data_IF_672612042985
#
_entry.id   IF_672612042985
#
_cell.length_a   1.000
_cell.length_b   1.000
_cell.length_c   1.000
_cell.angle_alpha   90.00
_cell.angle_beta   90.00
_cell.angle_gamma   90.00
#
_symmetry.space_group_name_H-M   'P 1'
#
loop_
_entity.id
_entity.type
_entity.pdbx_description
1 polymer ?
#
# COMPACT_ATOMS: atom_id res chain seq x y z
N UNK A 1 -8.93 15.49 -3.20
CA UNK A 1 -9.79 14.12 -3.07
C UNK A 1 -10.94 14.39 -2.49
N UNK A 2 -12.01 13.70 -2.88
CA UNK A 2 -13.71 13.81 -1.61
C UNK A 2 -13.47 12.84 -0.78
N UNK A 3 -13.71 13.08 0.24
CA UNK A 3 -13.79 12.60 1.60
C UNK A 3 -14.02 11.28 1.56
N UNK A 4 -13.86 9.87 1.45
CA UNK A 4 -14.74 8.65 1.71
C UNK A 4 -15.40 8.53 2.65
N UNK A 5 -16.20 8.46 2.46
CA UNK A 5 -17.84 8.19 3.81
C UNK A 5 -17.91 6.62 4.14
N UNK A 6 -17.71 6.47 5.28
CA UNK A 6 -18.09 5.33 6.41
C UNK A 6 -19.55 4.55 5.19
N UNK A 7 -20.59 5.51 5.50
CA UNK A 7 -21.59 4.47 4.79
C UNK A 7 -21.75 4.57 3.21
N UNK A 8 -20.87 4.86 2.56
CA UNK A 8 -20.71 4.86 1.05
C UNK A 8 -20.07 3.37 0.71
N UNK A 9 -18.99 2.97 1.29
CA UNK A 9 -18.19 1.96 1.11
C UNK A 9 -17.98 1.22 1.94
N UNK A 10 -17.67 1.20 2.99
CA UNK A 10 -17.83 -0.15 4.09
C UNK A 10 -19.49 -0.75 4.44
N UNK A 11 -20.51 0.14 4.46
CA UNK A 11 -21.52 -0.93 4.49
C UNK A 11 -22.08 -1.42 3.65
N UNK A 12 -22.02 -1.25 2.16
CA UNK A 12 -22.06 -2.03 0.75
C UNK A 12 -21.18 -3.22 0.97
N UNK A 13 -19.81 -3.10 1.69
CA UNK A 13 -19.21 -4.25 1.59
C UNK A 13 -19.38 -5.28 3.05
N UNK A 14 -19.90 -4.94 3.72
CA UNK A 14 -20.44 -5.37 4.74
C UNK A 14 -21.73 -6.15 4.66
N UNK A 15 -22.41 -5.57 3.87
CA UNK A 15 -23.33 -6.43 3.70
C UNK A 15 -23.36 -7.54 2.47
N UNK A 16 -22.45 -7.50 1.71
CA UNK A 16 -22.05 -8.49 0.77
C UNK A 16 -20.97 -9.75 0.94
N UNK A 17 -20.55 -9.46 2.38
CA UNK A 17 -19.86 -9.97 2.80
C UNK A 17 -20.03 -11.19 4.16
N UNK A 18 -19.58 -12.27 4.26
CA UNK A 18 -19.80 -12.90 5.78
C UNK A 18 -20.43 -11.82 6.88
N UNK A 19 -19.43 -10.80 7.17
CA UNK A 19 -19.32 -9.46 7.76
C UNK A 19 -20.62 -9.24 8.30
N UNK A 20 -21.88 -9.33 7.34
CA UNK A 20 -22.94 -8.91 7.67
C UNK A 20 -23.01 -9.55 8.86
N UNK A 21 -22.87 -10.86 9.07
CA UNK A 21 -23.59 -11.70 10.36
C UNK A 21 -22.47 -11.15 11.29
N UNK A 22 -21.51 -10.89 11.69
CA UNK A 22 -20.86 -10.14 12.50
C UNK A 22 -20.91 -8.61 13.14
N UNK A 23 -21.87 -7.78 12.25
CA UNK A 23 -22.53 -6.60 11.79
C UNK A 23 -24.11 -6.67 12.50
N UNK A 24 -24.18 -7.37 12.71
CA UNK A 24 -26.24 -7.71 13.05
C UNK A 24 -26.70 -7.02 14.23
N UNK A 25 -25.50 -6.06 15.46
CA UNK A 25 -25.75 -4.70 16.49
C UNK A 25 -25.60 -3.15 16.02
N UNK A 26 -25.92 -3.48 14.35
CA UNK A 26 -25.64 -2.15 14.02
C UNK A 26 -26.86 -1.16 14.29
N UNK A 27 -26.19 -0.32 15.40
CA UNK A 27 -27.14 1.14 15.30
C UNK A 27 -27.21 2.48 14.76
N UNK A 28 -27.44 2.90 13.93
CA UNK A 28 -27.64 3.87 12.77
C UNK A 28 -27.27 5.02 13.13
N UNK A 29 -27.14 5.74 14.62
CA UNK A 29 -27.08 6.46 15.54
C UNK A 29 -25.87 6.58 16.53
N UNK A 30 -24.84 5.44 16.43
CA UNK A 30 -24.06 5.65 16.99
C UNK A 30 -23.05 5.77 16.21
N UNK A 31 -21.90 5.89 17.14
CA UNK A 31 -20.53 5.97 16.01
C UNK A 31 -20.10 4.86 15.58
N UNK A 32 -19.87 4.74 14.56
CA UNK A 32 -20.11 3.76 13.47
C UNK A 32 -18.43 3.70 13.64
N UNK A 33 -18.13 4.11 13.77
CA UNK A 33 -16.38 3.30 13.68
C UNK A 33 -15.85 2.83 15.00
N UNK A 34 -16.61 3.18 16.35
CA UNK A 34 -16.58 2.12 17.50
C UNK A 34 -16.94 0.98 17.55
N UNK A 35 -18.08 1.16 17.15
CA UNK A 35 -18.92 0.07 16.74
C UNK A 35 -18.59 -1.26 15.92
N UNK A 36 -17.89 -1.08 14.32
CA UNK A 36 -17.00 -1.79 14.08
C UNK A 36 -16.04 -2.04 14.57
N UNK A 37 -15.27 -1.37 15.50
CA UNK A 37 -13.67 -1.46 15.69
C UNK A 37 -14.12 -2.24 16.79
N UNK A 38 -14.91 -2.19 17.44
CA UNK A 38 -15.13 -3.13 18.86
C UNK A 38 -16.06 -4.83 17.92
N UNK A 39 -16.77 -4.70 17.27
CA UNK A 39 -16.92 -6.32 16.35
C UNK A 39 -15.93 -6.50 15.97
N UNK A 40 -14.84 -5.92 15.42
CA UNK A 40 -13.14 -6.28 14.82
C UNK A 40 -12.73 -7.26 15.98
N UNK A 41 -12.68 -6.48 17.37
CA UNK A 41 -12.07 -6.83 18.50
C UNK A 41 -12.74 -7.80 18.91
N UNK A 42 -13.97 -8.31 18.97
CA UNK A 42 -14.74 -9.61 19.64
C UNK A 42 -14.40 -10.31 18.95
N UNK A 43 -13.97 -10.53 17.28
CA UNK A 43 -13.98 -11.33 16.45
C UNK A 43 -12.35 -12.12 16.66
N UNK A 44 -11.11 -11.56 16.65
CA UNK A 44 -10.06 -11.08 16.77
C UNK A 44 -9.89 -12.23 18.03
N UNK A 45 -10.75 -12.15 19.04
CA UNK A 45 -10.73 -13.08 20.29
C UNK A 45 -10.91 -14.63 20.40
N UNK A 46 -11.77 -14.74 19.41
CA UNK A 46 -12.68 -15.36 19.58
C UNK A 46 -12.37 -17.10 18.57
N UNK A 47 -10.56 -16.80 17.52
CA UNK A 47 -10.40 -17.96 16.87
C UNK A 47 -8.83 -17.99 17.01
N UNK A 48 -8.56 -19.40 17.77
CA UNK A 48 -6.96 -19.72 17.39
C UNK A 48 -6.40 -19.89 16.48
N UNK A 49 -7.24 -20.55 14.95
CA UNK A 49 -7.13 -20.26 13.72
C UNK A 49 -7.82 -19.92 13.06
N UNK A 50 -7.73 -19.61 11.72
CA UNK A 50 -8.93 -18.44 10.96
C UNK A 50 -8.19 -19.17 9.92
N UNK A 51 -9.79 -19.81 9.04
CA UNK A 51 -9.94 -20.01 7.43
C UNK A 51 -9.31 -19.18 6.43
N UNK A 52 -9.16 -18.70 5.39
CA UNK A 52 -8.77 -18.21 4.57
C UNK A 52 -10.06 -17.21 3.77
N UNK A 53 -11.30 -18.23 3.86
CA UNK A 53 -12.80 -17.71 3.53
C UNK A 53 -12.43 -17.10 4.80
N UNK A 54 -12.44 -16.84 6.07
CA UNK A 54 -12.78 -16.10 7.09
C UNK A 54 -11.84 -14.55 7.41
N UNK A 55 -10.18 -14.85 6.65
CA UNK A 55 -9.17 -14.08 6.67
C UNK A 55 -9.90 -12.82 5.78
N UNK A 56 -9.66 -13.40 4.26
CA UNK A 56 -9.67 -12.29 3.37
C UNK A 56 -10.98 -10.95 3.34
N UNK A 57 -12.70 -11.52 4.09
CA UNK A 57 -13.48 -10.60 4.10
C UNK A 57 -13.12 -9.70 5.47
N UNK A 58 -12.32 -9.95 6.41
CA UNK A 58 -12.01 -9.38 7.45
C UNK A 58 -10.61 -8.19 6.86
N UNK A 59 -9.37 -8.65 6.75
CA UNK A 59 -8.54 -8.47 5.76
C UNK A 59 -9.22 -6.95 5.03
N UNK A 60 -9.77 -7.20 3.67
CA UNK A 60 -10.58 -5.85 3.21
C UNK A 60 -11.56 -5.48 4.08
N UNK A 61 -12.48 -6.07 4.94
CA UNK A 61 -13.03 -4.89 5.93
C UNK A 61 -12.13 -3.91 6.52
N UNK A 62 -11.17 -4.08 7.18
CA UNK A 62 -10.43 -3.29 7.95
C UNK A 62 -9.82 -2.83 7.18
N UNK A 63 -9.04 -3.06 5.88
CA UNK A 63 -8.59 -1.97 4.87
C UNK A 63 -9.65 -0.61 4.30
N UNK A 64 -11.39 -1.29 3.98
CA UNK A 64 -11.99 0.36 3.67
C UNK A 64 -12.00 0.90 4.97
N UNK A 65 -11.56 -0.04 6.28
CA UNK A 65 -12.25 0.67 7.20
C UNK A 65 -10.85 1.58 7.73
N UNK A 66 -9.72 1.47 7.54
CA UNK A 66 -8.78 1.96 7.67
C UNK A 66 -8.69 3.04 5.97
N UNK A 67 -9.34 3.17 4.91
CA UNK A 67 -9.24 4.41 4.12
C UNK A 67 -10.11 5.49 4.20
N UNK A 68 -11.27 5.07 5.01
CA UNK A 68 -12.42 6.15 5.73
C UNK A 68 -12.40 6.97 6.42
N UNK A 69 -12.15 7.97 5.93
CA UNK A 69 -11.63 9.78 6.30
C UNK A 69 -12.86 9.89 7.34
N UNK A 70 -12.13 10.24 8.24
CA UNK A 70 -12.86 10.81 9.60
C UNK A 70 -12.20 12.04 9.86
N UNK A 71 -13.05 13.06 10.02
CA UNK A 71 -12.63 14.21 10.81
C UNK A 71 -11.74 13.71 11.71
N UNK A 72 -10.35 14.23 12.20
CA UNK A 72 -9.01 13.75 12.69
C UNK A 72 -9.55 13.95 14.30
N UNK A 73 -9.01 12.73 14.79
CA UNK A 73 -8.73 12.26 16.09
C UNK A 73 -7.33 11.27 16.28
N UNK A 74 -6.40 11.51 16.58
CA UNK A 74 -4.87 11.00 16.52
C UNK A 74 -5.52 9.57 16.92
N UNK A 75 -6.72 9.02 17.96
CA UNK A 75 -7.14 8.00 18.48
C UNK A 75 -8.13 7.26 17.60
N UNK A 76 -8.66 7.49 16.62
CA UNK A 76 -9.06 6.73 15.70
C UNK A 76 -8.33 6.30 14.99
N UNK A 77 -7.56 7.26 14.40
CA UNK A 77 -6.41 6.18 13.60
C UNK A 77 -5.76 4.78 14.27
N UNK A 78 -5.07 5.77 16.01
CA UNK A 78 -3.98 4.57 16.23
C UNK A 78 -5.13 3.10 16.16
N UNK A 79 -6.43 3.50 17.02
CA UNK A 79 -7.56 2.15 16.90
C UNK A 79 -7.49 1.20 15.38
N UNK A 80 -7.81 2.30 14.33
CA UNK A 80 -7.61 1.29 12.98
C UNK A 80 -6.42 0.42 12.79
N UNK A 81 -4.97 1.04 13.11
CA UNK A 81 -3.82 0.68 13.08
C UNK A 81 -3.69 -0.38 13.99
N UNK A 82 -3.60 -0.60 14.97
CA UNK A 82 -3.84 -1.47 16.05
C UNK A 82 -4.77 -2.61 15.50
N UNK A 83 -6.08 -2.19 15.28
CA UNK A 83 -6.64 -3.78 14.64
C UNK A 83 -5.71 -4.45 13.47
N UNK A 84 -5.42 -3.59 13.02
CA UNK A 84 -4.87 -4.62 11.19
C UNK A 84 -3.93 -5.26 11.53
N UNK A 85 -2.45 -4.50 13.11
CA UNK A 85 -1.30 -4.78 13.69
C UNK A 85 -2.12 -6.45 14.05
N UNK A 86 -3.28 -6.16 15.06
CA UNK A 86 -3.93 -7.52 15.14
C UNK A 86 -3.87 -8.58 14.46
N UNK A 87 -4.60 -8.29 13.06
CA UNK A 87 -5.11 -9.36 12.09
C UNK A 87 -3.36 -9.56 11.54
N UNK A 88 -2.88 -8.92 11.27
CA UNK A 88 -1.48 -8.91 10.38
C UNK A 88 -1.18 -9.76 11.37
N UNK A 89 -0.77 -10.27 13.02
CA UNK A 89 0.10 -11.08 13.90
C UNK A 89 -0.81 -12.50 13.83
N UNK A 90 -1.94 -12.60 13.27
CA UNK A 90 -2.97 -13.93 13.77
C UNK A 90 -2.87 -14.65 12.18
N UNK A 91 -2.83 -14.49 11.14
CA UNK A 91 -2.97 -14.60 9.78
C UNK A 91 -1.55 -15.04 8.93
N UNK A 92 -1.72 -16.05 8.35
CA UNK A 92 -0.77 -16.44 7.36
C UNK A 92 -0.47 -15.60 6.15
N UNK A 93 0.14 -15.04 6.75
CA UNK A 93 0.34 -13.68 5.15
C UNK A 93 1.93 -13.63 4.81
N UNK A 94 2.49 -14.65 4.69
CA UNK A 94 4.31 -15.11 5.00
C UNK A 94 4.18 -16.02 3.85
N UNK A 95 3.73 -16.74 3.81
CA UNK A 95 4.22 -17.70 2.36
C UNK A 95 3.35 -17.24 0.69
N UNK A 96 4.24 -17.27 -0.03
CA UNK A 96 3.78 -16.50 -1.23
C UNK A 96 2.73 -16.58 -1.76
N UNK A 97 2.06 -18.11 -1.76
CA UNK A 97 1.09 -18.05 -2.75
C UNK A 97 -0.34 -17.80 -1.70
N UNK A 98 -0.11 -17.82 -0.45
CA UNK A 98 -0.92 -16.76 -0.06
C UNK A 98 -1.30 -15.28 0.51
N UNK A 99 0.23 -14.68 0.33
CA UNK A 99 -0.04 -13.54 -0.36
C UNK A 99 -0.64 -13.65 -1.34
N UNK A 100 -0.14 -14.23 -2.54
CA UNK A 100 -0.72 -14.03 -3.74
C UNK A 100 -2.24 -13.78 -3.89
N UNK A 101 -3.23 -14.61 -3.04
CA UNK A 101 -4.70 -15.18 -3.04
C UNK A 101 -4.87 -14.11 -2.10
N UNK A 102 -4.65 -13.94 -0.95
CA UNK A 102 -4.80 -12.39 -0.14
C UNK A 102 -4.82 -11.20 -0.90
N UNK A 103 -3.84 -11.20 -1.66
CA UNK A 103 -3.64 -9.69 -2.57
C UNK A 103 -4.47 -9.71 -3.68
N UNK A 104 -5.19 -11.10 -4.37
CA UNK A 104 -5.86 -10.82 -5.49
C UNK A 104 -7.25 -10.42 -5.08
N UNK A 105 -7.31 -11.14 -3.95
CA UNK A 105 -8.87 -11.26 -3.88
C UNK A 105 -9.15 -9.71 -3.33
N UNK A 106 -8.30 -9.40 -2.56
CA UNK A 106 -8.25 -7.93 -1.71
C UNK A 106 -8.14 -6.83 -2.55
N UNK A 107 -7.66 -6.74 -4.08
CA UNK A 107 -7.68 -5.95 -5.28
C UNK A 107 -9.26 -6.04 -5.37
N UNK A 108 -9.84 -7.40 -6.12
CA UNK A 108 -11.09 -7.64 -6.02
C UNK A 108 -12.01 -6.75 -5.19
N UNK A 109 -11.99 -6.62 -3.91
CA UNK A 109 -12.81 -6.57 -3.19
C UNK A 109 -12.70 -5.21 -2.91
N UNK A 110 -11.77 -4.50 -3.08
CA UNK A 110 -11.41 -2.66 -3.24
C UNK A 110 -12.16 -2.31 -4.76
N UNK A 111 -11.67 -3.11 -5.88
CA UNK A 111 -12.22 -2.79 -6.63
C UNK A 111 -13.71 -2.37 -7.18
N UNK A 112 -14.67 -3.88 -6.28
CA UNK A 112 -15.82 -3.82 -6.52
C UNK A 112 -16.97 -2.56 -5.32
N UNK A 113 -15.89 -1.95 -4.56
CA UNK A 113 -15.86 -0.83 -3.81
C UNK A 113 -15.78 0.38 -3.84
N UNK A 114 -15.16 0.39 -5.22
CA UNK A 114 -14.30 1.79 -6.12
C UNK A 114 -13.71 2.64 -5.11
N UNK A 115 -12.81 1.60 -4.47
CA UNK A 115 -11.98 1.92 -3.62
C UNK A 115 -10.31 1.71 -4.30
N UNK A 116 -9.84 0.60 -5.11
CA UNK A 116 -9.07 0.30 -5.98
C UNK A 116 -8.30 1.44 -6.33
N UNK A 117 -8.16 2.88 -5.76
CA UNK A 117 -7.17 3.70 -6.17
C UNK A 117 -6.10 3.65 -5.69
N UNK A 118 -4.89 4.47 -6.59
CA UNK A 118 -3.34 3.87 -6.22
C UNK A 118 -3.24 4.56 -4.98
N UNK A 119 -3.63 5.86 -4.58
CA UNK A 119 -3.75 6.43 -3.36
C UNK A 119 -4.22 5.77 -2.04
N UNK A 120 -5.33 5.18 -2.26
CA UNK A 120 -5.87 4.03 -1.39
C UNK A 120 -4.54 2.68 -1.36
N UNK A 121 -4.34 2.48 -2.34
CA UNK A 121 -3.37 1.56 -2.40
C UNK A 121 -1.82 1.88 -1.38
N UNK A 122 -1.62 2.42 -1.50
CA UNK A 122 -0.18 3.37 -0.93
C UNK A 122 -0.89 3.64 0.32
N UNK A 123 -2.35 4.24 1.04
CA UNK A 123 -2.25 4.30 2.38
C UNK A 123 -2.48 2.51 2.77
N UNK A 124 -2.63 1.84 2.27
CA UNK A 124 -2.53 0.29 2.98
C UNK A 124 -1.65 0.12 2.99
N UNK A 125 -0.90 0.03 1.75
CA UNK A 125 0.92 -0.55 1.46
C UNK A 125 1.68 -0.05 2.83
N UNK A 126 1.70 1.19 2.87
CA UNK A 126 1.84 2.67 4.11
C UNK A 126 1.42 1.66 5.70
N UNK A 127 0.74 1.26 5.79
CA UNK A 127 -0.43 0.99 7.06
C UNK A 127 0.36 -0.77 7.45
N UNK A 128 0.41 -1.66 6.37
CA UNK A 128 0.77 -2.72 6.02
C UNK A 128 2.14 -2.63 6.62
N UNK A 129 2.74 -2.16 6.23
CA UNK A 129 4.41 -1.82 6.28
C UNK A 129 4.96 -1.87 7.71
N UNK A 130 4.11 -0.55 8.66
CA UNK A 130 4.65 -0.28 9.85
C UNK A 130 3.52 -1.23 11.10
N UNK A 131 2.46 -2.04 10.62
CA UNK A 131 1.89 -3.40 11.69
C UNK A 131 2.65 -3.63 12.09
N UNK A 132 3.21 -5.04 10.86
CA UNK A 132 3.76 -6.06 11.32
C UNK A 132 4.81 -6.56 10.27
N UNK A 133 6.12 -7.62 10.92
CA UNK A 133 7.00 -7.86 9.68
C UNK A 133 5.93 -8.76 8.67
N UNK A 134 5.24 -9.33 9.33
CA UNK A 134 4.22 -10.41 8.35
C UNK A 134 3.14 -9.21 7.34
N UNK A 135 3.28 -8.22 7.62
CA UNK A 135 2.29 -7.45 6.65
C UNK A 135 3.21 -6.79 5.68
N UNK A 136 4.68 -6.83 5.54
CA UNK A 136 5.56 -6.73 4.40
C UNK A 136 5.24 -6.93 3.24
N UNK A 137 5.49 -8.16 3.32
CA UNK A 137 4.68 -8.97 2.30
C UNK A 137 3.43 -8.34 1.19
N UNK A 138 2.45 -7.99 1.87
CA UNK A 138 1.58 -7.60 1.06
C UNK A 138 1.32 -6.08 0.92
N UNK A 139 2.49 -5.56 2.09
CA UNK A 139 2.49 -4.03 1.28
C UNK A 139 3.62 -4.10 0.31
N UNK A 140 4.53 -5.01 0.10
CA UNK A 140 5.30 -4.77 -1.00
C UNK A 140 3.97 -5.44 -2.41
N UNK A 141 3.71 -5.93 -2.97
CA UNK A 141 2.53 -6.50 -3.41
C UNK A 141 2.22 -5.75 -3.96
N UNK A 142 1.24 -4.36 -3.15
CA UNK A 142 0.62 -3.57 -3.00
C UNK A 142 1.19 -2.47 -3.58
N UNK A 143 2.49 -2.27 -3.44
CA UNK A 143 3.09 -1.19 -4.20
C UNK A 143 3.77 -1.44 -5.86
N UNK A 144 3.84 -2.76 -5.92
CA UNK A 144 4.41 -3.15 -7.10
C UNK A 144 3.02 -3.53 -8.12
N UNK A 145 1.44 -3.44 -7.86
CA UNK A 145 0.74 -3.10 -8.09
C UNK A 145 0.26 -1.53 -8.93
N UNK A 146 0.82 -0.60 -7.80
CA UNK A 146 1.00 0.62 -8.11
C UNK A 146 2.00 0.57 -9.39
N UNK A 147 3.25 0.12 -9.02
CA UNK A 147 4.11 0.60 -9.91
C UNK A 147 3.77 0.11 -11.46
N UNK A 148 3.16 -0.72 -11.14
CA UNK A 148 2.55 -1.74 -12.64
C UNK A 148 1.54 -1.00 -13.31
N UNK A 149 0.88 -0.51 -13.02
CA UNK A 149 -0.34 0.85 -13.30
C UNK A 149 0.17 2.06 -14.21
N UNK A 150 1.23 2.43 -13.87
CA UNK A 150 2.29 3.63 -14.28
C UNK A 150 3.38 3.44 -14.77
N UNK A 151 4.04 2.03 -14.97
CA UNK A 151 4.79 1.61 -15.62
C UNK A 151 4.50 0.36 -16.41
N UNK A 152 4.56 0.73 -17.73
CA UNK A 152 3.74 -0.19 -18.68
C UNK A 152 4.49 -1.62 -19.26
N UNK A 153 6.34 -1.47 -19.02
CA UNK A 153 6.65 -2.99 -18.85
C UNK A 153 6.70 -3.47 -17.74
N UNK A 154 6.25 -3.16 -16.62
CA UNK A 154 6.34 -3.80 -15.53
C UNK A 154 4.73 -4.76 -15.60
N UNK A 155 4.90 -5.79 -15.57
CA UNK A 155 4.03 -6.86 -15.72
C UNK A 155 3.71 -7.25 -14.40
N UNK A 156 2.84 -7.41 -13.43
CA UNK A 156 2.37 -8.04 -12.30
C UNK A 156 1.35 -9.76 -12.74
N UNK A 157 2.04 -10.54 -12.93
CA UNK A 157 1.42 -11.80 -13.36
C UNK A 157 0.92 -12.62 -11.75
N UNK A 158 1.95 -12.29 -10.94
CA UNK A 158 1.87 -13.08 -9.58
C UNK A 158 1.98 -11.83 -8.71
N UNK A 159 0.95 -12.02 -7.18
CA UNK A 159 1.25 -10.85 -6.43
C UNK A 159 2.43 -11.60 -5.15
N UNK A 160 3.83 -11.23 -5.08
CA UNK A 160 4.92 -11.83 -4.76
C UNK A 160 5.89 -10.61 -4.26
N UNK A 161 6.76 -11.11 -3.35
CA UNK A 161 8.18 -10.58 -3.53
C UNK A 161 8.98 -10.66 -4.69
N UNK A 162 9.59 -9.51 -5.32
CA UNK A 162 10.25 -9.52 -6.60
C UNK A 162 11.39 -8.89 -6.44
N UNK A 163 12.04 -9.23 -7.56
CA UNK A 163 13.84 -8.29 -7.44
C UNK A 163 13.35 -7.04 -7.64
N UNK A 164 14.66 -6.06 -7.25
CA UNK A 164 14.35 -4.84 -7.90
C UNK A 164 14.95 -4.40 -8.88
N UNK A 165 15.80 -5.53 -9.30
CA UNK A 165 16.26 -5.11 -10.77
C UNK A 165 15.13 -5.35 -12.00
N UNK A 166 13.85 -6.13 -11.29
CA UNK A 166 12.60 -6.54 -12.25
C UNK A 166 12.34 -4.80 -12.47
N UNK A 167 11.87 -3.87 -11.29
CA UNK A 167 11.87 -2.43 -11.67
C UNK A 167 12.69 -1.79 -12.32
N UNK A 168 13.97 -1.87 -11.92
CA UNK A 168 15.13 -1.24 -13.04
C UNK A 168 15.24 -1.43 -14.26
N UNK A 169 14.79 -2.67 -14.42
CA UNK A 169 14.59 -3.24 -16.21
C UNK A 169 13.87 -2.09 -16.30
N UNK A 170 12.44 -2.34 -15.79
CA UNK A 170 10.93 -1.87 -16.33
C UNK A 170 11.45 -0.57 -17.00
N UNK A 171 11.73 0.61 -15.83
CA UNK A 171 12.17 1.87 -16.33
C UNK A 171 13.31 2.46 -17.07
N UNK A 172 14.20 1.35 -17.17
CA UNK A 172 15.79 1.99 -17.97
C UNK A 172 14.71 1.63 -19.30
N UNK A 173 13.62 1.16 -20.06
CA UNK A 173 12.96 0.98 -21.15
C UNK A 173 11.82 1.60 -21.33
N UNK A 174 11.84 2.72 -20.91
CA UNK A 174 10.45 3.78 -20.55
C UNK A 174 11.29 4.99 -21.36
N UNK A 175 10.97 5.73 -22.59
CA UNK A 175 11.20 6.86 -23.32
C UNK A 175 11.37 7.89 -21.85
N UNK A 176 11.89 8.72 -22.26
CA UNK A 176 12.40 9.86 -21.37
C UNK A 176 10.78 10.67 -21.60
N UNK A 177 10.28 11.13 -20.60
CA UNK A 177 9.03 11.39 -20.52
C UNK A 177 9.32 12.96 -20.84
N UNK A 178 8.33 13.72 -21.91
CA UNK A 178 7.98 14.95 -21.97
C UNK A 178 8.12 15.30 -20.90
N UNK A 179 8.75 16.89 -21.06
CA UNK A 179 8.46 18.00 -19.88
C UNK A 179 7.44 18.61 -19.74
N UNK A 180 6.54 18.56 -18.62
CA UNK A 180 5.17 19.11 -17.93
C UNK A 180 5.13 20.58 -17.94
N UNK A 181 4.38 21.32 -18.39
CA UNK A 181 4.00 22.62 -18.63
C UNK A 181 3.05 22.35 -17.34
N UNK A 182 3.18 22.63 -16.51
CA UNK A 182 2.64 23.15 -15.66
C UNK A 182 2.35 24.70 -14.91
N UNK A 183 2.59 25.57 -15.78
CA UNK A 183 2.03 27.13 -16.03
C UNK A 183 1.82 27.68 -14.93
N UNK A 184 1.70 28.79 -14.95
CA UNK A 184 1.92 29.79 -13.70
C UNK A 184 0.48 29.42 -13.04
N UNK A 185 -0.31 29.13 -13.97
CA UNK A 185 -1.82 29.35 -12.98
C UNK A 185 -2.63 28.45 -11.93
N UNK A 186 -3.49 28.22 -11.18
CA UNK A 186 -3.90 27.19 -10.00
C UNK A 186 -4.06 25.87 -11.20
N UNK A 187 -3.75 24.78 -10.23
CA UNK A 187 -3.16 24.08 -11.66
C UNK A 187 -4.76 22.95 -11.92
N UNK A 188 -5.38 22.88 -13.18
CA UNK A 188 -6.96 22.22 -13.10
C UNK A 188 -7.03 20.73 -12.74
N UNK A 189 -8.08 20.14 -12.97
CA UNK A 189 -8.06 19.09 -12.26
C UNK A 189 -7.27 17.63 -13.05
N UNK A 190 -7.06 18.30 -14.55
CA UNK A 190 -6.29 17.41 -14.74
C UNK A 190 -4.75 16.93 -14.75
N UNK A 191 -4.30 18.53 -14.45
CA UNK A 191 -2.67 18.37 -13.71
C UNK A 191 -2.71 18.21 -12.89
N UNK A 192 -3.82 18.64 -11.92
CA UNK A 192 -3.53 18.07 -10.73
C UNK A 192 -3.78 16.45 -10.67
N UNK A 193 -4.21 15.44 -11.10
CA UNK A 193 -4.34 14.15 -11.28
C UNK A 193 -2.83 13.59 -11.57
N UNK A 194 -2.29 14.44 -12.64
CA UNK A 194 -0.91 13.95 -13.28
C UNK A 194 -0.06 13.58 -12.23
N UNK A 195 -0.03 15.33 -11.05
CA UNK A 195 0.70 15.52 -9.88
C UNK A 195 0.61 14.22 -9.29
N UNK A 196 -0.62 14.41 -8.71
CA UNK A 196 -0.61 13.07 -7.22
C UNK A 196 -0.66 11.55 -8.29
N UNK A 197 -0.59 11.43 -8.89
CA UNK A 197 -0.07 10.28 -9.92
C UNK A 197 1.24 10.54 -9.83
N UNK A 198 1.96 11.48 -10.10
CA UNK A 198 3.75 11.25 -10.04
C UNK A 198 4.10 11.28 -8.34
N UNK A 199 3.48 11.85 -7.70
CA UNK A 199 3.54 12.00 -6.32
C UNK A 199 3.39 10.62 -5.60
N UNK A 200 2.19 9.87 -6.14
CA UNK A 200 2.26 8.12 -5.74
C UNK A 200 3.07 7.17 -6.30
N UNK A 201 3.76 7.81 -7.33
CA UNK A 201 4.69 6.54 -8.35
C UNK A 201 6.29 6.78 -7.16
N UNK A 202 6.33 8.24 -6.84
CA UNK A 202 7.92 8.52 -6.14
C UNK A 202 7.48 8.19 -4.70
N UNK A 203 6.76 7.97 -3.70
CA UNK A 203 6.28 7.44 -3.01
C UNK A 203 6.00 6.17 -2.39
N UNK A 204 5.83 5.45 -3.78
CA UNK A 204 5.91 4.12 -3.90
C UNK A 204 7.02 3.32 -3.92
N UNK A 205 7.78 4.07 -4.39
CA UNK A 205 9.37 3.58 -4.82
C UNK A 205 10.17 3.92 -3.78
N UNK A 206 9.86 5.16 -3.23
CA UNK A 206 10.25 5.33 -1.85
C UNK A 206 9.71 4.07 -0.76
N UNK A 207 9.10 4.22 -0.23
CA UNK A 207 8.40 2.94 0.40
C UNK A 207 9.15 1.69 -0.20
N UNK A 208 9.37 1.23 -1.41
CA UNK A 208 9.55 0.07 -1.39
C UNK A 208 11.65 -0.48 -1.22
N UNK A 209 11.84 0.61 -1.50
CA UNK A 209 13.75 0.49 -1.05
C UNK A 209 13.37 0.94 0.16
N UNK A 210 12.74 1.67 1.04
CA UNK A 210 12.59 1.26 2.37
C UNK A 210 12.55 0.00 3.17
N UNK A 211 11.25 -0.28 2.27
CA UNK A 211 11.18 -1.78 2.59
C UNK A 211 11.79 -3.16 2.65
N UNK A 212 12.60 -2.74 1.60
CA UNK A 212 14.27 -3.57 1.21
C UNK A 212 15.20 -3.31 1.87
N UNK A 213 15.52 -2.59 2.48
CA UNK A 213 16.72 -2.03 3.34
C UNK A 213 16.03 -2.23 4.86
N UNK A 214 14.83 -2.03 5.09
CA UNK A 214 14.93 -2.83 6.26
C UNK A 214 15.21 -4.22 7.03
N UNK A 215 15.38 -4.31 8.28
CA UNK A 215 15.74 -5.29 8.75
C UNK A 215 14.50 -6.56 8.72
N UNK A 216 14.96 -7.00 7.67
CA UNK A 216 13.95 -8.47 7.40
C UNK A 216 14.88 -9.60 7.49
N UNK A 217 15.19 -10.04 8.64
CA UNK A 217 15.90 -11.38 9.47
C UNK A 217 14.45 -12.36 9.65
N UNK A 218 13.28 -11.83 10.00
CA UNK A 218 12.00 -12.72 10.14
C UNK A 218 11.43 -13.35 8.69
N UNK A 219 11.48 -12.68 7.61
CA UNK A 219 11.50 -12.90 6.58
C UNK A 219 12.25 -13.84 5.83
N UNK A 220 13.46 -13.67 6.13
CA UNK A 220 14.68 -14.32 6.07
C UNK A 220 14.55 -15.94 6.27
N UNK A 221 14.25 -15.93 7.78
CA UNK A 221 14.11 -16.97 8.64
C UNK A 221 12.34 -17.92 8.38
N UNK A 222 11.88 -16.84 7.79
CA UNK A 222 10.24 -17.64 6.88
C UNK A 222 10.80 -18.20 5.59
N UNK A 223 11.99 -18.31 5.33
CA UNK A 223 12.25 -18.65 3.47
C UNK A 223 12.16 -17.93 2.28
N UNK A 224 12.06 -16.51 2.80
CA UNK A 224 12.68 -15.66 1.07
C UNK A 224 13.97 -15.68 1.80
N UNK A 225 14.40 -16.01 -0.32
CA UNK A 225 15.50 -15.50 -0.94
C UNK A 225 16.23 -13.88 -0.49
N UNK A 226 17.38 -14.04 0.17
CA UNK A 226 18.12 -12.65 0.19
C UNK A 226 18.43 -12.04 -0.82
N UNK A 227 18.24 -12.01 -2.09
CA UNK A 227 18.70 -11.46 -3.13
C UNK A 227 17.04 -10.51 -3.42
N UNK A 228 15.68 -10.81 -2.52
CA UNK A 228 14.92 -9.79 -2.78
C UNK A 228 15.06 -8.74 -1.91
N UNK A 229 16.04 -9.31 -0.97
CA UNK A 229 16.33 -7.71 -0.03
C UNK A 229 17.69 -7.21 -0.87
N UNK A 230 18.27 -7.43 -1.60
CA UNK A 230 19.56 -6.57 -2.10
C UNK A 230 19.54 -5.45 -3.39
N UNK A 231 20.13 -4.97 -3.46
CA UNK A 231 20.65 -3.98 -4.80
C UNK A 231 21.71 -3.88 -4.77
N UNK A 232 22.20 -3.88 -6.02
CA UNK A 232 23.61 -4.02 -6.94
C UNK A 232 23.32 -2.13 -6.92
N UNK A 233 25.14 -1.53 -7.06
CA UNK A 233 25.54 -0.57 -7.23
C UNK A 233 24.96 0.12 -8.52
N UNK A 234 24.98 -0.64 -9.31
CA UNK A 234 24.44 -0.86 -11.18
C UNK A 234 22.79 -0.06 -10.71
N UNK A 235 22.27 -0.97 -10.32
CA UNK A 235 20.67 -0.64 -9.96
C UNK A 235 20.18 0.52 -9.27
N UNK A 236 21.00 0.72 -7.98
CA UNK A 236 20.69 2.04 -7.44
C UNK A 236 21.03 3.17 -8.26
N UNK A 237 21.83 2.90 -8.74
CA UNK A 237 22.39 4.33 -9.94
C UNK A 237 21.45 5.01 -10.86
N UNK A 238 20.89 3.34 -11.35
CA UNK A 238 19.90 3.51 -12.56
C UNK A 238 18.46 3.90 -12.04
N UNK A 239 18.07 3.79 -10.77
CA UNK A 239 16.62 4.02 -9.87
C UNK A 239 17.21 5.04 -9.70
N UNK A 240 18.34 6.08 -9.38
CA UNK A 240 18.41 7.24 -8.86
C UNK A 240 18.26 8.63 -10.10
N UNK A 241 18.77 7.63 -11.39
CA UNK A 241 18.82 8.99 -12.50
C UNK A 241 17.52 8.77 -12.89
N UNK A 242 16.66 7.94 -12.70
CA UNK A 242 15.73 7.65 -13.52
C UNK A 242 14.43 8.57 -12.33
N UNK A 243 14.83 8.55 -11.26
CA UNK A 243 13.85 9.32 -9.87
C UNK A 243 14.23 10.84 -10.12
N UNK A 244 14.99 10.96 -10.53
CA UNK A 244 15.73 12.48 -10.57
C UNK A 244 14.60 13.11 -11.78
N UNK A 245 14.90 12.79 -12.88
CA UNK A 245 14.21 12.89 -14.05
C UNK A 245 12.29 12.79 -14.10
N UNK A 246 12.20 12.00 -12.80
CA UNK A 246 10.66 12.17 -12.66
C UNK A 246 10.35 12.85 -11.61
N UNK A 247 11.30 13.33 -10.83
CA UNK A 247 11.42 14.33 -9.77
C UNK A 247 11.01 15.94 -10.38
N UNK A 248 12.31 15.98 -11.41
CA UNK A 248 12.29 17.24 -12.03
C UNK A 248 11.18 17.67 -13.23
N UNK A 249 10.14 16.56 -13.57
CA UNK A 249 9.04 16.99 -13.92
C UNK A 249 7.81 17.41 -12.84
N UNK A 250 8.32 17.41 -11.53
CA UNK A 250 7.31 18.08 -10.33
C UNK A 250 7.30 19.81 -10.34
N UNK A 251 6.01 20.44 -10.16
CA UNK A 251 6.76 21.85 -9.66
C UNK A 251 7.21 22.12 -8.36
N UNK A 252 7.69 23.06 -8.73
CA UNK A 252 8.66 23.39 -7.50
C UNK A 252 7.95 23.40 -6.16
N UNK A 253 8.30 22.79 -5.16
CA UNK A 253 7.86 23.32 -3.82
C UNK A 253 7.65 21.30 -3.35
N UNK A 254 7.74 21.00 -4.13
CA UNK A 254 7.22 19.11 -4.00
C UNK A 254 8.87 18.64 -3.91
N UNK A 255 9.90 19.34 -4.04
CA UNK A 255 11.13 18.66 -3.70
C UNK A 255 11.61 18.17 -2.62
N UNK A 256 10.70 18.27 -1.29
CA UNK A 256 10.91 17.49 0.29
C UNK A 256 11.24 15.51 -0.67
N UNK A 257 10.39 15.39 -1.62
CA UNK A 257 10.22 14.01 -1.73
C UNK A 257 11.46 12.96 -2.05
N UNK A 258 11.80 14.26 -2.93
CA UNK A 258 13.43 14.35 -3.84
C UNK A 258 14.22 14.59 -3.03
N UNK A 259 14.08 15.47 -2.32
CA UNK A 259 15.38 15.26 -0.94
C UNK A 259 15.88 13.80 -0.09
N UNK A 260 14.33 13.52 0.25
CA UNK A 260 14.42 12.13 1.04
C UNK A 260 14.50 11.23 0.42
N UNK A 261 14.16 10.95 -0.86
CA UNK A 261 14.67 9.88 -1.30
C UNK A 261 16.01 9.77 -2.25
N UNK A 262 16.76 11.28 -2.24
CA UNK A 262 17.87 10.81 -2.59
C UNK A 262 18.94 11.08 -1.62
N UNK A 263 18.92 11.02 -0.20
CA UNK A 263 19.40 10.78 0.79
C UNK A 263 19.40 9.40 1.02
N UNK A 264 18.56 8.57 0.77
CA UNK A 264 17.77 7.14 0.82
C UNK A 264 18.85 6.84 -0.23
N UNK A 265 18.87 6.53 -1.35
CA UNK A 265 19.61 6.36 -2.59
C UNK A 265 21.05 6.30 -2.14
N UNK A 266 21.38 7.70 -1.78
CA UNK A 266 23.07 8.46 -1.17
C UNK A 266 23.30 7.05 -0.40
N UNK A 267 22.56 6.94 0.94
CA UNK A 267 23.04 6.22 1.81
C UNK A 267 22.91 5.04 1.24
N UNK A 268 22.68 4.51 0.19
CA UNK A 268 22.26 2.67 -0.23
C UNK A 268 23.75 2.68 -1.10
N UNK A 269 24.38 3.68 -1.69
CA UNK A 269 25.64 3.94 -2.17
C UNK A 269 26.98 3.73 -1.22
N UNK A 270 26.53 3.89 -0.54
CA UNK A 270 27.60 4.29 1.07
C UNK A 270 27.55 2.34 1.72
N UNK A 271 26.61 2.18 1.69
CA UNK A 271 26.72 0.81 2.75
C UNK A 271 27.04 -0.52 1.38
N UNK A 272 26.72 -0.77 0.19
CA UNK A 272 26.91 -0.96 -0.81
C UNK A 272 28.67 -0.93 -0.84
#
# INVERSE_FOLDING_TARGET
MRALSVRRLFYPFVKRTFLAQFMKYYNGNGNIIKQVARNFSIQLRGSAYWDLDTVHPMLAGLCIFVLVEHKRTDLQRKLRTKLMDRLLNIIECVDPMTVHILVEKLLTDLEESNACQERNLFILASVFSKCSWRGRPLAVCLLWVILSRRIPALEVTMHRYRELEELVNAVDHLPTPEPIDWGWAVLDEARQEKLDGLITLVESVELLICLIMTDNHELLEAGYPEHFFRISQSDAIALKSWFLEVTEQMPLGYCEHSEKLTAIIGNMMSII
#
